data_IF_364504568413
#
_entry.id   IF_364504568413
#
_cell.length_a   1.000
_cell.length_b   1.000
_cell.length_c   1.000
_cell.angle_alpha   90.00
_cell.angle_beta   90.00
_cell.angle_gamma   90.00
#
_symmetry.space_group_name_H-M   'P 1'
#
loop_
_entity.id
_entity.type
_entity.pdbx_description
1 polymer ?
#
# COMPACT_ATOMS: atom_id res chain seq x y z
N UNK A 1 -19.38 -1.37 -3.55
CA UNK A 1 -18.03 -1.99 -4.33
C UNK A 1 -17.43 -2.97 -3.58
N UNK A 2 -16.99 -3.92 -3.53
CA UNK A 2 -16.29 -5.23 -2.58
C UNK A 2 -14.98 -5.00 -2.89
N UNK A 3 -13.88 -4.47 -3.15
CA UNK A 3 -12.62 -4.49 -2.92
C UNK A 3 -11.79 -6.38 -3.25
N UNK A 4 -11.90 -6.66 -4.28
CA UNK A 4 -11.73 -8.62 -4.40
C UNK A 4 -10.32 -8.58 -3.35
N UNK A 5 -9.63 -7.76 -2.63
CA UNK A 5 -8.54 -8.06 -2.21
C UNK A 5 -9.31 -8.06 -0.82
N UNK A 6 -9.80 -9.44 -0.41
CA UNK A 6 -9.69 -9.72 1.04
C UNK A 6 -8.88 -9.76 2.19
N UNK A 7 -8.31 -7.93 2.94
CA UNK A 7 -7.96 -7.85 3.81
C UNK A 7 -8.60 -8.20 5.09
N UNK A 8 -8.33 -10.06 5.17
CA UNK A 8 -8.62 -10.90 5.78
C UNK A 8 -8.91 -9.99 8.01
N UNK A 9 -10.13 -10.42 8.17
CA UNK A 9 -10.00 -10.01 9.58
C UNK A 9 -9.10 -9.89 10.69
N UNK A 10 -8.64 -8.70 11.24
CA UNK A 10 -7.61 -9.23 11.96
C UNK A 10 -5.99 -8.54 11.17
N UNK A 11 -6.00 -7.91 9.88
CA UNK A 11 -4.85 -7.39 9.19
C UNK A 11 -4.67 -5.79 9.91
N UNK A 12 -3.51 -5.96 9.96
CA UNK A 12 -2.68 -4.94 10.47
C UNK A 12 -3.55 -3.53 9.72
N UNK A 13 -4.20 -2.33 10.51
CA UNK A 13 -4.78 -1.15 9.61
C UNK A 13 -4.67 -0.21 10.83
N UNK A 14 -4.73 0.88 10.14
CA UNK A 14 -4.60 2.24 10.49
C UNK A 14 -5.52 3.44 9.85
N UNK A 15 -6.33 4.11 10.38
CA UNK A 15 -7.40 4.87 9.47
C UNK A 15 -6.91 6.19 10.62
N UNK A 16 -6.92 7.61 10.61
CA UNK A 16 -7.11 8.85 10.55
C UNK A 16 -7.63 9.10 9.83
N UNK A 17 -8.22 10.55 10.86
CA UNK A 17 -8.89 11.76 9.99
C UNK A 17 -7.54 12.78 9.76
N UNK A 18 -6.98 12.86 10.51
CA UNK A 18 -5.56 13.13 9.62
C UNK A 18 -4.17 12.51 9.50
N UNK A 19 -3.75 13.11 8.44
CA UNK A 19 -2.90 12.56 7.07
C UNK A 19 -1.80 11.78 8.75
N UNK A 20 -1.05 10.89 7.54
CA UNK A 20 -0.32 9.23 8.16
C UNK A 20 1.10 9.78 8.14
N UNK A 21 1.91 9.96 9.46
CA UNK A 21 3.14 9.98 8.45
C UNK A 21 4.14 8.54 8.83
N UNK A 22 4.83 8.85 8.30
CA UNK A 22 5.48 7.50 7.18
C UNK A 22 6.20 6.37 8.28
N UNK A 23 6.47 6.59 10.03
CA UNK A 23 6.45 6.14 11.26
C UNK A 23 5.30 5.40 11.54
N UNK A 24 4.13 5.81 11.22
CA UNK A 24 2.39 5.39 11.20
C UNK A 24 2.96 4.60 10.79
N UNK A 25 2.98 4.57 8.87
CA UNK A 25 2.80 3.63 7.80
C UNK A 25 3.96 2.53 7.98
N UNK A 26 4.94 3.01 8.76
CA UNK A 26 6.39 1.78 8.80
C UNK A 26 5.54 0.66 9.59
N UNK A 27 4.85 1.19 11.46
CA UNK A 27 4.75 -0.09 11.89
C UNK A 27 3.46 -0.48 11.63
N UNK A 28 2.47 -0.21 10.82
CA UNK A 28 1.27 -1.11 10.00
C UNK A 28 1.69 -1.54 8.59
N UNK A 29 2.29 -1.63 8.17
CA UNK A 29 2.78 -1.54 6.92
C UNK A 29 4.20 -1.51 6.37
N UNK A 30 5.24 -2.40 6.41
CA UNK A 30 6.59 -2.07 6.75
C UNK A 30 7.13 -3.00 5.39
N UNK A 31 6.44 -3.55 4.42
CA UNK A 31 6.43 -3.40 2.80
C UNK A 31 6.81 -2.57 1.93
N UNK A 32 6.21 -1.32 2.23
CA UNK A 32 5.61 -0.10 1.38
C UNK A 32 7.50 0.95 1.24
N UNK A 33 8.52 0.62 2.46
CA UNK A 33 9.76 0.42 2.49
C UNK A 33 10.54 -0.23 2.68
N UNK A 34 10.27 -1.58 1.76
CA UNK A 34 11.28 -2.54 1.70
C UNK A 34 12.33 -2.04 0.80
N UNK A 35 13.12 -1.81 0.23
CA UNK A 35 14.46 -1.54 0.38
C UNK A 35 15.44 -2.22 -1.60
N UNK A 36 14.49 -3.40 -1.71
CA UNK A 36 14.54 -4.03 -2.59
C UNK A 36 13.62 -4.98 -3.11
N UNK A 37 13.75 -5.33 -4.76
CA UNK A 37 12.95 -6.54 -5.12
C UNK A 37 13.40 -8.05 -4.52
N UNK A 38 12.51 -8.79 -4.18
CA UNK A 38 12.48 -10.30 -3.91
C UNK A 38 13.77 -11.23 -4.80
N UNK A 39 14.54 -11.87 -4.28
CA UNK A 39 15.38 -12.79 -5.20
C UNK A 39 14.79 -12.95 -6.35
N UNK A 40 13.86 -13.60 -6.62
CA UNK A 40 12.62 -14.48 -7.03
C UNK A 40 12.50 -13.44 -8.16
N UNK A 41 12.86 -12.32 -8.94
CA UNK A 41 12.61 -11.05 -9.57
C UNK A 41 13.76 -11.38 -10.61
N UNK A 42 13.41 -11.25 -12.05
CA UNK A 42 14.62 -11.40 -12.79
C UNK A 42 15.15 -10.05 -12.84
N UNK A 43 16.12 -10.16 -13.97
CA UNK A 43 17.02 -9.17 -14.17
C UNK A 43 16.23 -7.69 -14.86
N UNK A 44 15.18 -8.27 -15.72
CA UNK A 44 14.50 -6.98 -16.49
C UNK A 44 13.56 -6.39 -15.77
N UNK A 45 13.41 -6.83 -14.73
CA UNK A 45 12.38 -6.21 -13.65
C UNK A 45 12.70 -4.91 -12.89
N UNK A 46 12.45 -3.22 -13.48
CA UNK A 46 12.39 -2.55 -12.38
C UNK A 46 12.02 -2.43 -11.51
N UNK A 47 12.28 -2.52 -10.11
CA UNK A 47 12.04 -2.22 -8.87
C UNK A 47 11.67 -1.28 -8.77
N UNK A 48 10.22 -0.39 -8.68
CA UNK A 48 10.04 0.90 -8.00
C UNK A 48 9.66 0.77 -6.77
N UNK A 49 10.07 1.19 -5.41
CA UNK A 49 9.84 1.18 -3.86
C UNK A 49 8.71 1.94 -4.15
N UNK A 50 7.98 1.31 -3.16
CA UNK A 50 6.61 1.98 -3.25
C UNK A 50 6.56 3.21 -2.62
N UNK A 51 7.60 2.86 -1.53
CA UNK A 51 7.32 4.70 -0.75
C UNK A 51 8.05 5.79 -1.91
N UNK A 52 8.63 5.45 -2.73
CA UNK A 52 8.87 6.09 -3.45
C UNK A 52 7.64 6.99 -5.01
N UNK A 53 6.88 5.94 -4.75
CA UNK A 53 5.17 6.50 -5.42
C UNK A 53 4.88 7.41 -4.06
N UNK A 54 4.69 6.33 -3.09
CA UNK A 54 4.08 7.33 -1.68
C UNK A 54 4.09 9.26 -1.80
N UNK A 55 5.71 9.01 -1.89
CA UNK A 55 6.52 10.40 -1.91
C UNK A 55 5.86 11.11 -2.94
N UNK A 56 5.63 10.99 -4.25
CA UNK A 56 5.22 11.17 -5.31
C UNK A 56 4.10 11.71 -5.33
N UNK A 57 3.30 11.16 -4.76
CA UNK A 57 1.90 11.37 -4.52
C UNK A 57 1.82 12.22 -3.32
N UNK A 58 2.62 12.61 -2.33
CA UNK A 58 2.79 13.64 -1.32
C UNK A 58 2.84 14.68 -1.93
N UNK A 59 3.74 14.94 -3.11
CA UNK A 59 4.27 16.41 -3.89
C UNK A 59 3.34 17.05 -4.61
N UNK A 60 2.50 15.80 -5.18
CA UNK A 60 1.21 16.32 -5.86
C UNK A 60 0.22 16.90 -4.63
N UNK A 61 0.25 16.49 -3.70
CA UNK A 61 -0.85 17.44 -2.91
C UNK A 61 -1.72 15.85 -2.18
N UNK A 62 -1.38 14.74 -2.38
CA UNK A 62 -2.03 13.45 -1.42
C UNK A 62 -1.63 13.08 -0.28
N UNK A 63 -2.77 12.77 0.34
CA UNK A 63 -1.95 12.78 2.11
C UNK A 63 -2.95 11.40 2.36
N UNK A 64 -2.19 10.56 2.86
CA UNK A 64 -2.59 9.07 3.35
C UNK A 64 -3.37 9.47 4.25
N UNK A 65 -4.15 8.67 4.57
CA UNK A 65 -5.47 8.73 5.69
C UNK A 65 -6.14 7.14 6.02
N UNK A 66 -5.37 5.96 5.22
CA UNK A 66 -5.55 4.71 5.85
C UNK A 66 -4.59 4.27 5.26
N UNK A 67 -3.90 3.05 6.11
CA UNK A 67 -2.93 2.26 5.75
C UNK A 67 -3.32 0.76 6.21
N UNK A 68 -3.21 -0.44 5.57
CA UNK A 68 -3.75 -1.61 5.62
C UNK A 68 -2.52 -3.13 5.06
N UNK A 69 -1.70 -3.77 5.93
CA UNK A 69 -1.02 -4.99 5.21
C UNK A 69 -1.40 -6.02 5.40
N UNK A 70 -1.52 -7.44 4.92
CA UNK A 70 -2.02 -9.01 4.71
C UNK A 70 -0.95 -9.36 5.69
N UNK A 71 -1.39 -10.09 6.78
CA UNK A 71 -0.57 -11.04 7.89
C UNK A 71 -0.50 -11.94 6.95
N UNK A 72 1.23 -12.10 7.74
CA UNK A 72 1.84 -13.11 7.37
C UNK A 72 2.43 -14.03 8.30
N UNK A 73 2.26 -15.28 8.64
CA UNK A 73 2.84 -15.99 9.61
C UNK A 73 4.51 -16.12 9.60
N UNK A 74 5.38 -16.38 8.15
CA UNK A 74 6.27 -16.06 8.28
C UNK A 74 6.83 -14.46 8.13
N UNK A 75 7.92 -14.73 9.14
CA UNK A 75 8.42 -12.99 9.47
C UNK A 75 9.40 -12.53 8.35
N UNK A 76 10.28 -13.34 7.61
CA UNK A 76 10.88 -13.13 6.78
C UNK A 76 9.84 -12.74 5.19
N UNK A 77 8.82 -12.91 4.97
CA UNK A 77 7.81 -12.66 4.07
C UNK A 77 6.86 -11.37 4.43
N UNK A 78 7.34 -10.54 5.83
CA UNK A 78 6.33 -9.56 6.22
C UNK A 78 6.99 -8.26 5.31
N UNK A 79 8.04 -7.98 5.33
CA UNK A 79 8.39 -6.92 4.07
C UNK A 79 7.91 -7.25 2.51
N UNK A 80 7.68 -8.51 2.07
CA UNK A 80 6.80 -8.22 0.76
C UNK A 80 5.10 -8.88 0.22
N UNK A 81 4.62 -8.52 1.49
CA UNK A 81 3.31 -9.04 1.54
C UNK A 81 2.57 -7.51 0.78
N UNK A 82 0.98 -8.44 0.61
CA UNK A 82 0.31 -7.37 -0.04
C UNK A 82 -0.27 -6.06 1.13
N UNK A 83 -0.32 -4.94 0.64
CA UNK A 83 -0.46 -3.64 1.23
C UNK A 83 -1.43 -2.87 0.85
N UNK A 84 -1.96 -1.64 0.95
CA UNK A 84 -3.23 -0.76 1.18
C UNK A 84 -2.70 0.10 1.20
N UNK A 85 -2.54 1.46 0.82
CA UNK A 85 -2.88 3.06 1.17
C UNK A 85 -4.03 3.72 0.71
N UNK A 86 -5.02 4.12 1.31
CA UNK A 86 -5.94 5.08 0.63
C UNK A 86 -5.56 6.76 0.90
N UNK A 87 -4.95 7.37 -0.33
CA UNK A 87 -5.05 8.73 -0.12
C UNK A 87 -6.12 9.73 -0.47
N UNK A 88 -6.18 10.98 -0.15
CA UNK A 88 -7.01 11.46 0.15
C UNK A 88 -6.17 13.22 -0.67
N UNK A 89 -6.64 14.21 -1.92
CA UNK A 89 -6.31 15.45 -1.77
C UNK A 89 -6.06 16.01 -0.66
N UNK A 90 -4.63 17.04 -0.24
CA UNK A 90 -4.95 17.72 0.80
C UNK A 90 -6.38 19.28 0.81
N UNK A 91 -6.65 19.10 -0.33
CA UNK A 91 -7.89 20.01 -0.51
C UNK A 91 -9.34 19.74 0.20
N UNK A 92 -9.43 18.40 0.12
CA UNK A 92 -10.81 17.64 0.15
C UNK A 92 -10.34 16.84 1.61
N UNK A 93 -10.31 17.32 2.85
CA UNK A 93 -10.29 16.78 3.45
C UNK A 93 -11.88 16.20 4.20
N UNK A 94 -12.49 16.99 4.31
CA UNK A 94 -13.85 17.31 5.06
C UNK A 94 -14.95 16.78 3.92
N UNK A 95 -14.73 16.82 3.25
CA UNK A 95 -16.05 16.22 1.98
C UNK A 95 -16.66 15.25 2.29
N UNK A 96 -18.00 15.17 2.19
CA UNK A 96 -18.71 13.63 1.99
C UNK A 96 -18.25 13.28 1.02
N UNK A 97 -17.89 13.53 -0.31
CA UNK A 97 -17.62 12.84 -1.26
C UNK A 97 -16.05 13.29 -1.86
N UNK A 98 -15.10 12.59 -1.31
CA UNK A 98 -13.81 12.22 -1.47
C UNK A 98 -13.06 11.86 -2.71
N UNK A 99 -12.67 12.65 -3.68
CA UNK A 99 -11.43 11.24 -4.39
C UNK A 99 -10.70 11.06 -3.71
N UNK A 100 -10.59 9.65 -3.98
CA UNK A 100 -9.76 8.67 -3.32
C UNK A 100 -8.57 8.39 -4.02
N UNK A 101 -7.54 7.90 -3.74
CA UNK A 101 -6.33 7.47 -4.86
C UNK A 101 -5.91 6.05 -3.98
N UNK A 102 -6.33 4.68 -3.76
CA UNK A 102 -5.75 3.38 -3.73
C UNK A 102 -4.63 2.77 -4.27
N UNK A 103 -3.66 3.07 -3.51
CA UNK A 103 -2.28 2.13 -3.89
C UNK A 103 -2.46 0.92 -3.27
N UNK A 104 -2.40 -0.47 -4.16
CA UNK A 104 -2.71 -1.59 -3.74
C UNK A 104 -1.33 -2.73 -4.30
N UNK A 105 -0.50 -2.38 -3.77
CA UNK A 105 0.67 -3.24 -3.94
C UNK A 105 0.89 -4.97 -3.51
N UNK A 106 1.53 -5.69 -4.19
CA UNK A 106 2.41 -6.79 -3.26
C UNK A 106 3.43 -7.01 -3.93
N UNK A 107 4.69 -7.33 -2.97
CA UNK A 107 6.05 -8.19 -3.74
C UNK A 107 6.24 -9.01 -3.64
N UNK A 108 5.46 -10.05 -2.87
CA UNK A 108 5.65 -11.64 -3.14
C UNK A 108 4.34 -12.07 -4.06
N UNK A 109 4.88 -12.92 -5.09
CA UNK A 109 4.69 -13.42 -6.12
C UNK A 109 3.78 -14.95 -5.87
N UNK A 110 4.23 -15.88 -4.77
CA UNK A 110 3.78 -17.15 -4.31
C UNK A 110 2.15 -16.95 -3.88
N UNK A 111 1.92 -15.63 -3.41
CA UNK A 111 1.00 -15.69 -2.77
C UNK A 111 -0.28 -14.93 -3.76
N UNK A 112 0.18 -13.94 -4.85
CA UNK A 112 -0.52 -13.97 -6.22
C UNK A 112 -1.24 -14.61 -7.26
N UNK A 113 -2.21 -16.15 -6.74
CA UNK A 113 -2.74 -16.82 -7.36
C UNK A 113 -3.90 -16.09 -7.91
N UNK A 114 -3.87 -14.55 -8.12
CA UNK A 114 -4.48 -13.72 -8.86
C UNK A 114 -3.63 -12.70 -9.64
N UNK A 115 -3.47 -12.87 -10.82
CA UNK A 115 -2.78 -12.16 -11.68
C UNK A 115 -3.39 -10.77 -11.38
N UNK A 116 -2.90 -10.03 -10.78
CA UNK A 116 -2.86 -8.18 -10.50
C UNK A 116 -1.51 -8.03 -10.16
N UNK A 117 -0.61 -7.60 -11.02
CA UNK A 117 0.35 -7.01 -11.05
C UNK A 117 0.49 -5.70 -10.57
N UNK A 118 0.91 -4.96 -10.05
CA UNK A 118 0.96 -3.54 -9.91
C UNK A 118 -0.12 -2.65 -10.39
N UNK A 119 -1.34 -2.93 -9.87
CA UNK A 119 -2.75 -1.87 -10.20
C UNK A 119 -2.64 -0.42 -9.31
N UNK A 120 -2.98 0.28 -9.65
CA UNK A 120 -2.95 2.01 -8.92
C UNK A 120 -4.53 1.69 -9.44
N UNK A 121 -5.51 1.97 -8.47
CA UNK A 121 -6.80 1.92 -9.10
C UNK A 121 -7.08 3.53 -8.34
N UNK A 122 -7.37 4.52 -9.15
CA UNK A 122 -8.34 6.22 -8.72
C UNK A 122 -10.00 5.75 -8.95
N UNK A 123 -10.35 6.04 -8.15
CA UNK A 123 -11.66 5.61 -7.59
C UNK A 123 -12.16 7.15 -7.36
#
# INVERSE_FOLDING_TARGET
MQLASSFRYGSPMLRSDSPLSDDQIRRVAPSIFADGKHESRSDRYTYIPTIDVLRGLRNEGFQPFMVCQTRVRAQDKREFTKHLIRMRPASEITGEDVNEVILLNSHDVCASQERFPDTLRLL
#
